data_IF_475784807576
#
_entry.id   IF_475784807576
#
_cell.length_a   1.000
_cell.length_b   1.000
_cell.length_c   1.000
_cell.angle_alpha   90.00
_cell.angle_beta   90.00
_cell.angle_gamma   90.00
#
_symmetry.space_group_name_H-M   'P 1'
#
loop_
_entity.id
_entity.type
_entity.pdbx_description
1 polymer ?
#
# COMPACT_ATOMS: atom_id res chain seq x y z
N UNK A 1 41.09 10.49 -16.81
CA UNK A 1 41.80 10.62 -18.29
C UNK A 1 40.23 10.55 -19.61
N UNK A 2 39.36 10.23 -19.26
CA UNK A 2 38.08 9.58 -19.91
C UNK A 2 37.28 10.58 -20.57
N UNK A 3 36.97 12.22 -20.63
CA UNK A 3 36.72 13.09 -21.39
C UNK A 3 37.00 13.30 -22.59
N UNK A 4 38.07 12.02 -23.20
CA UNK A 4 38.41 12.19 -24.57
C UNK A 4 38.64 10.83 -25.36
N UNK A 5 38.23 9.54 -24.49
CA UNK A 5 38.77 8.20 -24.97
C UNK A 5 39.56 7.62 -23.94
N UNK A 6 40.07 6.66 -24.32
CA UNK A 6 40.53 5.40 -22.55
C UNK A 6 41.92 6.08 -23.15
N UNK A 7 42.62 5.26 -21.82
CA UNK A 7 44.38 5.94 -21.97
C UNK A 7 45.40 5.21 -22.74
N UNK A 8 45.43 5.02 -24.28
CA UNK A 8 46.24 4.48 -25.13
C UNK A 8 47.37 4.38 -24.44
N UNK A 9 48.27 4.64 -23.78
CA UNK A 9 49.43 3.89 -23.09
C UNK A 9 49.21 2.90 -21.36
N UNK A 10 47.60 2.91 -21.82
CA UNK A 10 47.62 1.25 -20.60
C UNK A 10 46.32 0.56 -21.29
N UNK A 11 46.59 -0.82 -21.31
CA UNK A 11 45.83 -1.51 -21.98
C UNK A 11 44.75 -1.89 -21.43
N UNK A 12 44.20 -1.25 -20.30
CA UNK A 12 43.24 -1.57 -19.43
C UNK A 12 43.11 -0.54 -18.67
N UNK A 13 42.12 0.47 -19.02
CA UNK A 13 41.99 2.05 -18.33
C UNK A 13 41.86 1.77 -16.89
N UNK A 14 40.08 1.36 -16.52
CA UNK A 14 39.78 1.27 -15.21
C UNK A 14 40.25 0.37 -14.10
N UNK A 15 40.81 -0.71 -15.09
CA UNK A 15 41.26 -1.76 -14.28
C UNK A 15 40.44 -3.00 -14.05
N UNK A 16 39.39 -3.24 -14.77
CA UNK A 16 38.59 -4.57 -14.65
C UNK A 16 38.65 -5.58 -15.05
N UNK A 17 39.93 -5.69 -15.77
CA UNK A 17 40.60 -7.08 -16.15
C UNK A 17 40.51 -6.97 -17.55
N UNK A 18 39.28 -6.12 -18.15
CA UNK A 18 39.02 -5.84 -19.69
C UNK A 18 40.32 -5.60 -19.98
N UNK A 19 40.58 -5.31 -21.48
CA UNK A 19 41.50 -4.53 -22.36
C UNK A 19 40.71 -3.90 -23.40
N UNK A 20 40.96 -2.33 -22.94
CA UNK A 20 40.38 -0.92 -23.88
C UNK A 20 39.61 -1.44 -25.12
N UNK A 21 40.28 -2.26 -26.07
CA UNK A 21 40.35 -2.65 -27.23
C UNK A 21 38.91 -3.57 -27.30
N UNK A 22 38.35 -4.96 -26.39
CA UNK A 22 37.71 -5.92 -26.13
C UNK A 22 36.55 -5.24 -25.79
N UNK A 23 36.60 -4.15 -25.23
CA UNK A 23 35.37 -3.18 -24.40
C UNK A 23 34.77 -2.71 -25.71
N UNK A 24 35.56 -0.97 -26.25
CA UNK A 24 35.06 -0.69 -27.06
C UNK A 24 34.86 -1.08 -28.71
N UNK A 25 35.48 -2.35 -28.87
CA UNK A 25 35.12 -2.44 -30.57
C UNK A 25 35.74 -4.04 -30.92
N UNK A 26 35.98 -4.96 -30.15
CA UNK A 26 35.90 -6.40 -30.35
C UNK A 26 34.80 -7.18 -29.78
N UNK A 27 34.27 -6.41 -28.52
CA UNK A 27 32.64 -6.49 -28.16
C UNK A 27 32.85 -8.14 -27.39
N UNK A 28 32.00 -8.28 -25.93
CA UNK A 28 31.51 -9.52 -25.24
C UNK A 28 30.19 -10.41 -26.03
N UNK A 29 30.44 -11.44 -25.34
CA UNK A 29 28.78 -12.24 -26.25
C UNK A 29 28.09 -12.21 -25.12
N UNK A 30 26.94 -11.97 -25.33
CA UNK A 30 25.77 -11.41 -23.99
C UNK A 30 25.77 -12.99 -23.74
N UNK A 31 25.50 -13.39 -21.75
CA UNK A 31 25.15 -14.69 -21.56
C UNK A 31 24.20 -15.56 -22.21
N UNK A 32 24.39 -17.24 -21.97
CA UNK A 32 23.40 -17.85 -22.66
C UNK A 32 21.68 -17.53 -22.46
N UNK A 33 20.86 -17.40 -22.81
CA UNK A 33 19.64 -17.35 -22.96
C UNK A 33 19.40 -15.92 -22.38
N UNK A 34 20.03 -15.09 -22.60
CA UNK A 34 20.14 -13.25 -22.80
C UNK A 34 19.03 -13.12 -23.59
N UNK A 35 18.55 -11.95 -23.12
CA UNK A 35 16.85 -11.84 -24.53
C UNK A 35 17.32 -11.33 -25.94
N UNK A 36 18.27 -10.74 -26.12
CA UNK A 36 19.51 -10.86 -27.11
C UNK A 36 20.40 -11.01 -27.63
N UNK A 37 21.14 -12.48 -27.54
CA UNK A 37 21.82 -13.24 -28.38
C UNK A 37 23.09 -12.66 -28.88
N UNK A 38 23.33 -11.36 -29.06
CA UNK A 38 24.23 -10.05 -29.91
C UNK A 38 25.31 -10.01 -29.15
N UNK A 39 26.13 -8.74 -29.28
CA UNK A 39 27.36 -8.39 -29.30
C UNK A 39 27.23 -7.50 -28.54
N UNK A 40 27.66 -7.17 -27.01
CA UNK A 40 27.92 -5.90 -26.23
C UNK A 40 28.78 -5.47 -26.53
N UNK A 41 28.63 -4.19 -25.65
CA UNK A 41 30.70 -3.18 -25.89
C UNK A 41 29.96 -2.60 -24.01
N UNK A 42 31.16 -3.08 -23.18
CA UNK A 42 31.31 -1.96 -21.80
C UNK A 42 32.21 -0.58 -22.28
N UNK A 43 32.35 -0.17 -21.05
CA UNK A 43 32.91 1.52 -21.40
C UNK A 43 34.10 1.28 -20.43
N UNK A 44 35.72 1.44 -21.30
CA UNK A 44 36.63 1.20 -21.44
C UNK A 44 37.42 2.31 -20.12
N UNK A 45 36.05 3.14 -19.21
CA UNK A 45 37.01 3.60 -18.56
C UNK A 45 36.04 4.14 -17.30
N UNK A 46 35.07 2.62 -17.30
CA UNK A 46 34.26 2.25 -16.27
C UNK A 46 34.66 1.29 -15.38
N UNK A 47 34.80 0.95 -14.30
CA UNK A 47 35.10 -0.41 -14.04
C UNK A 47 33.91 -1.35 -13.72
N UNK A 48 32.63 -0.62 -14.04
CA UNK A 48 31.23 -1.49 -13.68
C UNK A 48 30.69 -0.23 -14.47
N UNK A 49 30.19 -0.74 -15.70
CA UNK A 49 29.32 -0.05 -16.69
C UNK A 49 27.96 0.14 -16.37
N UNK A 50 27.12 -0.92 -16.09
CA UNK A 50 25.61 -0.26 -15.78
C UNK A 50 25.53 -0.27 -14.33
N UNK A 51 27.08 0.10 -13.36
CA UNK A 51 26.64 0.04 -12.33
C UNK A 51 25.82 -0.41 -11.13
N UNK A 52 25.47 -2.00 -11.05
CA UNK A 52 25.12 -3.09 -10.55
C UNK A 52 26.07 -3.43 -8.79
N UNK A 53 27.06 -2.76 -9.16
CA UNK A 53 28.38 -3.69 -8.07
C UNK A 53 28.83 -4.60 -8.42
N UNK A 54 28.74 -5.05 -9.64
CA UNK A 54 29.56 -6.10 -10.40
C UNK A 54 30.72 -5.50 -11.04
N UNK A 55 32.03 -5.84 -11.47
CA UNK A 55 32.87 -5.22 -12.49
C UNK A 55 32.94 -5.99 -13.92
N UNK A 56 33.03 -5.17 -14.53
CA UNK A 56 32.56 -5.73 -15.87
C UNK A 56 33.40 -7.41 -16.48
N UNK A 57 34.69 -6.91 -16.01
CA UNK A 57 35.58 -8.10 -16.35
C UNK A 57 34.72 -9.72 -15.44
N UNK A 58 34.72 -9.52 -14.48
CA UNK A 58 33.88 -10.73 -13.74
C UNK A 58 32.75 -11.16 -14.32
N UNK A 59 31.78 -10.41 -14.46
CA UNK A 59 30.46 -10.49 -15.39
C UNK A 59 30.65 -11.43 -16.80
N UNK A 60 31.81 -10.64 -17.38
CA UNK A 60 32.11 -11.60 -19.00
C UNK A 60 33.30 -12.54 -18.85
N UNK A 61 33.20 -12.75 -17.40
CA UNK A 61 34.19 -14.21 -17.23
C UNK A 61 33.34 -15.32 -15.95
N UNK A 62 33.97 -16.45 -15.47
CA UNK A 62 33.67 -16.77 -14.70
C UNK A 62 34.55 -16.67 -13.35
N UNK A 63 33.58 -15.58 -12.61
CA UNK A 63 34.28 -15.25 -11.75
C UNK A 63 34.46 -15.93 -10.41
N UNK A 64 34.53 -15.36 -9.21
CA UNK A 64 34.41 -15.91 -8.13
C UNK A 64 32.98 -16.47 -7.89
N UNK A 65 32.00 -15.86 -8.18
CA UNK A 65 30.47 -16.11 -7.81
C UNK A 65 30.24 -17.45 -9.15
N UNK A 66 31.10 -17.56 -10.04
CA UNK A 66 31.00 -18.12 -11.11
C UNK A 66 29.60 -17.90 -12.31
N UNK A 67 28.53 -17.45 -11.92
CA UNK A 67 27.40 -16.57 -13.01
C UNK A 67 28.48 -16.29 -14.20
N UNK A 68 27.51 -15.71 -15.36
CA UNK A 68 27.48 -15.09 -16.56
C UNK A 68 26.81 -14.59 -16.78
N UNK A 69 26.22 -12.89 -16.14
CA UNK A 69 25.50 -11.93 -15.87
C UNK A 69 26.07 -10.50 -17.47
N UNK A 70 25.36 -9.64 -17.46
CA UNK A 70 25.20 -8.92 -18.94
C UNK A 70 25.97 -7.78 -18.33
N UNK A 71 26.98 -7.31 -18.24
CA UNK A 71 28.14 -6.29 -17.51
C UNK A 71 27.53 -4.42 -18.85
N UNK A 72 26.50 -4.61 -19.23
CA UNK A 72 25.93 -3.57 -19.43
C UNK A 72 24.50 -3.41 -19.22
N UNK A 73 24.03 -4.27 -18.44
CA UNK A 73 22.41 -4.24 -18.09
C UNK A 73 22.50 -5.20 -16.86
N UNK A 74 22.17 -3.86 -16.31
CA UNK A 74 22.18 -4.34 -14.42
C UNK A 74 21.10 -5.17 -13.78
N UNK A 75 20.47 -5.87 -14.48
CA UNK A 75 19.59 -7.00 -14.46
C UNK A 75 19.31 -7.49 -15.25
N UNK A 76 20.60 -8.74 -15.43
CA UNK A 76 20.82 -10.19 -16.52
C UNK A 76 19.34 -10.50 -16.50
N UNK A 77 18.21 -11.19 -15.86
CA UNK A 77 17.15 -11.73 -15.97
C UNK A 77 15.97 -11.22 -16.20
N UNK A 78 15.87 -9.71 -15.54
CA UNK A 78 14.82 -8.81 -15.36
C UNK A 78 13.59 -9.12 -14.78
N UNK A 79 13.98 -9.27 -13.54
CA UNK A 79 13.31 -9.53 -12.06
C UNK A 79 12.85 -8.76 -11.33
N UNK A 80 13.75 -7.38 -11.33
CA UNK A 80 13.94 -6.17 -10.65
C UNK A 80 14.80 -6.05 -9.82
N UNK A 81 15.70 -7.02 -9.49
CA UNK A 81 16.90 -7.14 -8.70
C UNK A 81 18.15 -7.18 -9.84
N UNK A 82 18.81 -6.36 -8.74
CA UNK A 82 20.35 -6.20 -9.68
C UNK A 82 21.05 -7.17 -9.44
N UNK A 83 21.82 -7.97 -10.36
CA UNK A 83 23.00 -9.32 -10.32
C UNK A 83 24.26 -9.00 -9.01
N UNK A 84 24.25 -7.60 -8.74
CA UNK A 84 25.18 -7.71 -8.00
C UNK A 84 24.46 -7.83 -6.60
N UNK A 85 23.02 -6.87 -5.99
CA UNK A 85 22.31 -7.39 -4.84
C UNK A 85 21.80 -8.65 -5.03
N UNK A 86 22.27 -9.73 -6.12
CA UNK A 86 21.37 -11.53 -5.99
C UNK A 86 22.67 -11.91 -5.33
N UNK A 87 24.19 -11.74 -5.50
CA UNK A 87 25.46 -12.41 -5.31
C UNK A 87 26.28 -11.75 -4.40
N UNK A 88 26.23 -10.55 -4.16
CA UNK A 88 27.70 -9.90 -3.34
C UNK A 88 26.46 -8.66 -2.33
N UNK A 89 25.84 -7.72 -2.74
CA UNK A 89 25.12 -7.08 -1.97
C UNK A 89 23.60 -7.51 -1.05
N UNK A 90 23.82 -8.93 -1.29
CA UNK A 90 22.89 -9.38 -0.33
C UNK A 90 22.31 -8.35 0.76
N UNK A 91 21.72 -8.11 1.43
CA UNK A 91 21.27 -7.21 2.29
C UNK A 91 21.40 -7.57 3.91
N UNK A 92 21.11 -9.38 3.79
CA UNK A 92 21.09 -10.03 4.95
C UNK A 92 21.56 -11.07 4.77
N UNK A 93 22.60 -10.75 5.80
CA UNK A 93 23.59 -11.97 6.29
C UNK A 93 23.13 -13.49 6.11
N UNK A 94 21.75 -14.16 6.45
CA UNK A 94 20.63 -15.16 6.36
C UNK A 94 20.22 -15.40 5.09
N UNK A 95 19.97 -14.47 4.40
CA UNK A 95 19.88 -14.80 3.28
C UNK A 95 20.38 -15.48 1.64
N UNK A 96 19.99 -16.58 1.29
CA UNK A 96 20.77 -17.01 0.15
C UNK A 96 20.54 -15.90 -0.74
N UNK A 97 21.80 -16.15 -1.74
CA UNK A 97 22.13 -15.61 -3.23
C UNK A 97 21.27 -16.13 -4.12
N UNK A 98 20.73 -15.56 -4.38
CA UNK A 98 19.73 -15.72 -5.74
C UNK A 98 20.38 -16.00 -6.91
N UNK A 99 20.14 -16.17 -8.69
CA UNK A 99 20.52 -16.64 -9.54
C UNK A 99 20.37 -15.47 -10.36
N UNK A 100 21.55 -14.76 -10.97
CA UNK A 100 21.06 -13.48 -11.63
C UNK A 100 21.15 -13.92 -13.12
N UNK A 101 20.77 -15.03 -13.70
CA UNK A 101 20.42 -15.38 -14.97
C UNK A 101 18.91 -16.37 -15.02
N UNK A 102 17.95 -15.99 -13.76
CA UNK A 102 17.34 -17.34 -13.58
C UNK A 102 16.04 -16.12 -13.05
N UNK A 103 15.29 -15.19 -13.33
CA UNK A 103 14.36 -14.14 -12.61
C UNK A 103 13.13 -15.40 -11.43
N UNK A 104 13.73 -16.55 -11.03
CA UNK A 104 12.63 -17.48 -10.15
C UNK A 104 13.34 -18.79 -9.75
N UNK A 105 14.46 -18.07 -8.68
CA UNK A 105 15.32 -18.96 -8.54
C UNK A 105 14.97 -20.59 -7.92
N UNK A 106 13.74 -20.69 -6.95
CA UNK A 106 13.25 -21.46 -6.79
C UNK A 106 11.92 -22.55 -7.36
N UNK A 107 11.57 -21.61 -8.71
CA UNK A 107 10.57 -21.96 -9.45
C UNK A 107 9.18 -22.04 -8.82
N UNK A 108 8.77 -21.37 -7.74
CA UNK A 108 7.34 -21.05 -7.24
C UNK A 108 6.70 -20.31 -7.80
N UNK A 109 7.11 -19.28 -8.85
CA UNK A 109 5.75 -18.44 -9.79
C UNK A 109 6.24 -17.03 -8.78
N UNK A 110 6.92 -16.82 -8.27
CA UNK A 110 7.35 -15.86 -7.71
C UNK A 110 8.87 -15.20 -8.68
N UNK A 111 9.23 -14.14 -8.34
CA UNK A 111 10.28 -13.51 -8.75
C UNK A 111 11.25 -12.95 -7.76
N UNK A 112 12.70 -12.98 -7.93
CA UNK A 112 13.31 -13.06 -7.15
C UNK A 112 13.42 -11.44 -6.54
N UNK A 113 13.24 -10.55 -7.84
CA UNK A 113 13.08 -9.04 -7.16
C UNK A 113 12.44 -8.77 -6.16
N UNK A 114 10.97 -9.49 -6.05
CA UNK A 114 9.59 -9.73 -5.17
C UNK A 114 10.37 -10.02 -3.97
N UNK A 115 10.59 -11.14 -3.71
CA UNK A 115 11.01 -11.65 -2.67
C UNK A 115 12.26 -11.50 -1.68
N UNK A 116 13.39 -10.93 -2.53
CA UNK A 116 14.73 -10.54 -2.07
C UNK A 116 14.72 -9.21 -1.35
N UNK A 117 13.60 -7.95 -1.58
CA UNK A 117 13.83 -6.96 -1.66
C UNK A 117 14.93 -5.94 -0.64
N UNK A 118 15.51 -5.57 -1.14
CA UNK A 118 16.48 -4.56 -0.54
C UNK A 118 16.65 -3.37 -0.63
N UNK A 119 16.45 -2.12 0.20
CA UNK A 119 16.33 -0.90 0.55
C UNK A 119 18.00 -0.30 -0.35
N UNK A 120 17.15 0.34 -1.23
CA UNK A 120 17.90 1.20 -1.83
C UNK A 120 17.73 3.06 -1.14
N UNK A 121 18.81 3.60 -0.68
CA UNK A 121 18.31 4.72 0.11
C UNK A 121 18.70 5.94 -0.88
N UNK A 122 18.56 5.68 -2.25
CA UNK A 122 18.81 6.52 -3.36
C UNK A 122 17.25 6.46 -3.61
N UNK A 123 16.23 5.99 -3.65
CA UNK A 123 14.95 5.72 -4.83
C UNK A 123 14.16 5.92 -4.12
N UNK A 124 13.79 5.62 -2.78
CA UNK A 124 12.58 6.30 -2.08
C UNK A 124 11.31 5.34 -2.73
N UNK A 125 11.18 3.89 -3.07
CA UNK A 125 10.36 2.61 -2.86
C UNK A 125 10.77 1.75 -1.86
N UNK A 126 9.65 0.97 -1.42
CA UNK A 126 9.09 0.18 -0.11
C UNK A 126 9.87 -1.43 -0.65
N UNK A 127 10.06 -1.67 0.83
CA UNK A 127 10.76 -3.58 0.60
C UNK A 127 10.59 -4.16 1.80
N UNK A 128 10.04 -5.49 1.60
CA UNK A 128 10.47 -6.39 2.51
C UNK A 128 10.08 -8.03 2.55
N UNK A 129 10.86 -8.80 2.74
CA UNK A 129 10.66 -10.01 3.07
C UNK A 129 10.20 -9.89 4.74
N UNK A 130 9.33 -10.06 4.86
CA UNK A 130 8.57 -10.44 6.13
C UNK A 130 8.82 -11.69 6.88
N UNK A 131 9.82 -11.76 7.73
CA UNK A 131 10.22 -13.23 9.02
C UNK A 131 8.82 -12.98 9.68
N UNK A 132 7.78 -14.50 9.37
CA UNK A 132 7.12 -15.11 10.41
C UNK A 132 7.24 -16.04 11.64
N UNK A 133 7.17 -15.65 12.91
CA UNK A 133 7.84 -16.48 13.86
C UNK A 133 6.55 -16.74 14.90
N UNK A 134 6.81 -17.98 14.94
CA UNK A 134 5.30 -18.11 16.24
C UNK A 134 5.85 -17.73 17.63
N UNK A 135 6.95 -17.74 17.89
CA UNK A 135 7.79 -17.03 19.02
C UNK A 135 7.97 -15.60 19.25
N UNK A 136 8.06 -14.86 19.82
CA UNK A 136 8.75 -13.29 19.99
C UNK A 136 9.24 -13.24 19.76
N UNK A 137 9.84 -12.70 18.38
CA UNK A 137 11.00 -12.15 17.93
C UNK A 137 12.20 -11.51 18.79
N UNK A 138 13.15 -12.10 18.92
CA UNK A 138 14.43 -11.10 19.88
C UNK A 138 15.22 -10.69 18.84
N UNK A 139 15.52 -9.25 18.93
CA UNK A 139 16.89 -9.07 17.78
C UNK A 139 18.45 -9.37 18.02
N UNK A 140 18.86 -9.73 17.49
CA UNK A 140 20.48 -10.18 17.09
C UNK A 140 21.16 -9.86 18.33
N UNK A 141 21.71 -10.73 18.94
CA UNK A 141 22.51 -10.03 20.23
C UNK A 141 21.53 -9.41 21.72
N UNK A 142 20.83 -9.77 21.36
CA UNK A 142 19.63 -10.16 22.59
C UNK A 142 19.15 -11.33 23.31
N UNK A 143 19.55 -11.26 24.41
CA UNK A 143 18.91 -12.87 25.58
C UNK A 143 17.72 -12.50 26.12
N UNK A 144 17.10 -11.13 26.05
CA UNK A 144 15.80 -10.97 26.92
C UNK A 144 14.96 -9.38 26.66
N UNK A 145 13.51 -9.86 26.09
CA UNK A 145 12.50 -8.76 25.98
C UNK A 145 12.65 -7.62 26.82
N UNK A 146 13.29 -7.85 27.94
CA UNK A 146 13.04 -6.64 29.11
C UNK A 146 14.16 -5.77 28.81
N UNK A 147 15.40 -6.43 27.95
CA UNK A 147 16.65 -5.94 27.84
C UNK A 147 17.02 -4.93 26.77
N UNK A 148 16.27 -5.58 25.38
CA UNK A 148 16.35 -4.89 24.09
C UNK A 148 14.89 -5.41 23.29
N UNK A 149 13.80 -5.78 23.85
CA UNK A 149 12.38 -6.10 23.61
C UNK A 149 11.89 -4.95 23.00
N UNK A 150 11.52 -4.87 21.14
CA UNK A 150 11.25 -4.09 20.85
C UNK A 150 9.54 -4.04 20.75
N UNK A 151 8.92 -3.23 20.85
CA UNK A 151 7.44 -3.04 21.09
C UNK A 151 6.83 -3.18 19.64
N UNK A 152 5.80 -3.53 19.61
CA UNK A 152 5.11 -3.79 18.11
C UNK A 152 5.42 -2.60 17.24
N UNK A 153 5.61 -3.11 15.86
CA UNK A 153 6.04 -1.68 14.89
C UNK A 153 7.48 -2.40 13.91
N UNK A 154 6.98 -2.04 12.63
CA UNK A 154 8.12 -2.30 11.53
C UNK A 154 9.36 -1.94 11.85
N UNK A 155 10.55 -2.78 12.11
CA UNK A 155 11.95 -2.10 12.56
C UNK A 155 12.99 -2.09 10.86
N UNK A 156 13.00 -0.98 10.26
CA UNK A 156 13.64 -1.13 9.83
C UNK A 156 15.34 -1.01 9.54
N UNK A 157 15.91 -2.48 9.35
CA UNK A 157 17.09 -2.41 10.08
C UNK A 157 18.14 -1.42 8.71
N UNK A 158 19.11 -0.12 9.15
CA UNK A 158 19.81 0.74 8.01
C UNK A 158 21.16 0.16 8.20
N UNK A 159 21.79 -0.60 8.97
CA UNK A 159 23.27 -1.18 8.11
C UNK A 159 23.73 -1.49 9.89
N UNK A 160 25.10 -2.25 9.97
CA UNK A 160 25.71 -2.72 11.66
C UNK A 160 26.16 -1.33 12.21
N UNK A 161 26.05 -0.16 11.53
CA UNK A 161 26.64 0.98 12.56
C UNK A 161 25.19 2.39 12.90
N UNK A 162 24.33 1.95 11.88
CA UNK A 162 22.74 2.61 11.99
C UNK A 162 22.29 1.74 13.30
N UNK A 163 22.06 0.59 13.31
CA UNK A 163 21.08 -0.35 14.43
C UNK A 163 19.45 -0.44 13.65
N UNK A 164 18.95 -0.65 14.15
CA UNK A 164 17.38 -0.05 13.53
C UNK A 164 16.34 1.09 14.07
N UNK A 165 16.20 1.53 13.25
CA UNK A 165 15.43 2.69 12.89
C UNK A 165 13.43 2.17 13.69
N UNK A 166 13.21 2.49 14.60
CA UNK A 166 11.27 2.24 14.57
C UNK A 166 10.54 3.08 13.39
N UNK A 167 10.00 2.37 13.00
CA UNK A 167 8.93 3.05 12.06
C UNK A 167 7.60 1.97 12.64
N UNK A 168 6.30 2.22 12.95
CA UNK A 168 5.09 2.27 13.20
C UNK A 168 4.51 1.82 11.71
N UNK A 169 4.30 0.24 11.03
CA UNK A 169 4.35 0.28 10.14
C UNK A 169 3.29 -0.99 9.78
N UNK A 170 2.81 -1.30 11.29
CA UNK A 170 2.13 -2.71 11.22
C UNK A 170 1.21 -2.89 13.02
N UNK A 171 0.38 -3.34 12.91
CA UNK A 171 -0.24 -3.55 14.28
C UNK A 171 -0.45 -5.43 14.65
N UNK A 172 -0.28 -5.35 15.85
CA UNK A 172 -0.86 -7.25 16.15
C UNK A 172 -1.65 -7.47 16.03
N UNK A 173 -2.56 -8.40 14.79
CA UNK A 173 -3.30 -8.98 14.67
C UNK A 173 -3.20 -10.69 15.18
N UNK A 174 -3.99 -11.32 15.31
CA UNK A 174 -4.18 -12.64 15.76
C UNK A 174 -4.06 -13.18 14.33
N UNK A 175 -3.39 -13.80 13.52
CA UNK A 175 -3.85 -14.45 12.67
C UNK A 175 -3.47 -16.10 12.48
N UNK A 176 -4.91 -16.57 11.91
CA UNK A 176 -5.47 -17.78 12.13
C UNK A 176 -4.41 -18.60 11.40
N UNK A 177 -3.71 -18.88 11.59
CA UNK A 177 -1.91 -20.03 11.58
C UNK A 177 -2.55 -22.02 11.22
N UNK A 178 -3.77 -21.85 10.92
CA UNK A 178 -4.13 -23.14 11.33
C UNK A 178 -3.41 -23.46 9.79
N UNK A 179 -2.41 -24.89 9.75
CA UNK A 179 -2.27 -25.72 9.05
C UNK A 179 -1.13 -24.71 7.85
N UNK A 180 -0.32 -23.56 8.90
CA UNK A 180 0.73 -23.06 8.53
C UNK A 180 1.94 -23.99 9.45
N UNK A 181 2.71 -24.44 8.82
CA UNK A 181 3.60 -25.30 9.34
C UNK A 181 5.09 -24.59 9.00
N UNK A 182 5.22 -23.79 10.37
CA UNK A 182 6.45 -22.76 10.37
C UNK A 182 7.48 -23.82 10.57
N UNK A 183 8.64 -24.36 9.76
CA UNK A 183 9.88 -25.21 10.12
C UNK A 183 10.67 -24.48 11.55
N UNK A 184 11.57 -25.58 12.18
CA UNK A 184 12.33 -25.22 13.24
C UNK A 184 13.83 -24.08 12.13
N UNK A 185 14.05 -23.40 12.49
CA UNK A 185 14.95 -22.36 11.78
C UNK A 185 16.00 -23.15 12.26
N UNK A 186 17.32 -23.17 11.60
CA UNK A 186 18.40 -24.00 11.73
C UNK A 186 19.05 -22.50 12.55
N UNK A 187 19.20 -21.75 12.32
CA UNK A 187 19.91 -20.07 12.62
C UNK A 187 19.74 -19.42 14.23
N UNK A 188 18.93 -19.80 14.80
CA UNK A 188 17.67 -19.85 16.39
C UNK A 188 17.14 -21.01 16.55
N UNK A 189 17.22 -20.85 18.00
CA UNK A 189 16.17 -21.69 18.98
C UNK A 189 14.78 -21.21 18.85
N UNK A 190 14.20 -21.33 17.53
CA UNK A 190 12.90 -20.82 17.21
C UNK A 190 12.12 -21.08 15.97
N UNK A 191 10.69 -21.29 16.05
CA UNK A 191 10.20 -21.78 14.56
C UNK A 191 9.92 -19.92 13.69
N UNK A 192 10.35 -20.43 12.78
CA UNK A 192 10.09 -19.24 11.15
C UNK A 192 10.40 -19.49 10.44
N UNK A 193 9.96 -18.71 9.67
CA UNK A 193 10.23 -19.19 7.85
C UNK A 193 10.32 -17.63 7.30
N UNK A 194 11.02 -17.33 6.32
CA UNK A 194 10.50 -16.19 5.36
C UNK A 194 9.28 -16.18 4.77
N UNK A 195 8.29 -15.34 4.68
CA UNK A 195 6.94 -15.29 4.27
C UNK A 195 6.99 -15.42 3.01
N UNK A 196 8.15 -14.65 1.87
CA UNK A 196 8.48 -15.28 0.74
C UNK A 196 9.79 -15.29 0.67
N UNK A 197 10.13 -16.53 0.46
CA UNK A 197 11.72 -17.05 0.32
C UNK A 197 12.01 -17.45 -1.19
N UNK A 198 12.51 -16.73 -1.64
CA UNK A 198 13.30 -17.16 -2.94
C UNK A 198 14.43 -18.71 -3.28
N UNK A 199 14.56 -19.09 -2.24
CA UNK A 199 15.34 -19.90 -2.29
C UNK A 199 14.57 -21.25 -1.36
N UNK A 200 13.38 -21.33 -1.05
CA UNK A 200 12.57 -22.78 -0.27
C UNK A 200 12.49 -23.51 -1.34
N UNK A 201 12.07 -24.76 -0.73
CA UNK A 201 11.27 -25.90 -1.74
C UNK A 201 9.78 -26.17 -0.93
N UNK A 202 9.16 -25.20 -0.13
CA UNK A 202 7.62 -24.47 0.05
C UNK A 202 7.33 -23.50 -0.83
N UNK A 203 6.81 -23.70 -1.46
CA UNK A 203 5.76 -22.30 -2.66
C UNK A 203 5.14 -21.66 -1.11
N UNK A 204 5.39 -19.99 -1.72
CA UNK A 204 4.55 -19.18 -1.09
C UNK A 204 3.65 -18.13 -1.62
N UNK A 205 3.60 -18.67 -3.02
CA UNK A 205 2.66 -17.99 -3.89
C UNK A 205 1.19 -18.10 -2.98
N UNK A 206 0.79 -19.24 -2.40
CA UNK A 206 -0.77 -19.36 -1.53
C UNK A 206 -1.01 -19.02 -0.64
N UNK A 207 0.06 -17.92 -0.20
CA UNK A 207 -0.33 -17.31 1.27
C UNK A 207 -0.60 -15.83 0.86
N UNK A 208 -1.26 -15.28 1.73
CA UNK A 208 -1.72 -13.54 1.85
C UNK A 208 -1.10 -13.26 2.94
N UNK A 209 0.62 -12.43 2.68
CA UNK A 209 1.07 -11.79 3.63
C UNK A 209 1.12 -10.19 4.07
N UNK A 210 0.56 -9.30 3.38
CA UNK A 210 -0.19 -8.18 3.74
C UNK A 210 -1.45 -7.93 4.65
N UNK A 211 -2.30 -9.45 3.99
CA UNK A 211 -3.63 -9.75 4.38
C UNK A 211 -4.92 -8.84 4.28
N UNK A 212 -4.39 -8.39 2.83
CA UNK A 212 -5.35 -7.43 1.96
C UNK A 212 -6.45 -8.21 1.72
N UNK A 213 -6.74 -9.62 1.22
CA UNK A 213 -7.25 -10.50 1.05
C UNK A 213 -6.94 -11.39 -0.49
N UNK A 214 -5.52 -11.03 -1.02
CA UNK A 214 -5.43 -10.89 -2.24
C UNK A 214 -4.17 -12.09 -1.91
N UNK A 215 -4.29 -13.57 -2.34
CA UNK A 215 -2.97 -14.03 -2.34
C UNK A 215 -1.85 -13.76 -3.35
N UNK A 216 -0.57 -14.17 -2.90
CA UNK A 216 0.24 -13.41 -3.78
C UNK A 216 0.72 -14.09 -5.02
N UNK A 217 -0.27 -15.02 -5.14
CA UNK A 217 -0.24 -15.13 -6.73
C UNK A 217 -0.64 -14.69 -7.72
N UNK A 218 -2.24 -13.88 -7.17
CA UNK A 218 -2.82 -13.09 -8.27
C UNK A 218 -2.14 -11.84 -8.08
N UNK A 219 -1.42 -11.58 -7.05
CA UNK A 219 -0.38 -10.17 -7.56
C UNK A 219 0.64 -10.00 -8.38
N UNK A 220 0.80 -11.01 -8.88
CA UNK A 220 1.78 -11.69 -9.95
C UNK A 220 1.58 -10.21 -10.94
N UNK A 221 2.55 -9.74 -12.06
CA UNK A 221 2.63 -8.56 -13.05
C UNK A 221 1.73 -9.51 -14.37
N UNK A 222 1.67 -11.01 -14.51
CA UNK A 222 1.15 -11.78 -15.07
C UNK A 222 -1.15 -11.36 -14.53
N UNK A 223 -1.11 -11.36 -13.38
CA UNK A 223 -2.52 -11.18 -12.89
C UNK A 223 -2.76 -9.94 -12.74
N UNK A 224 -2.82 -9.72 -11.21
CA UNK A 224 -3.27 -8.24 -11.12
C UNK A 224 -2.21 -7.44 -11.15
N UNK A 225 -0.90 -7.46 -11.16
CA UNK A 225 -0.08 -6.79 -10.99
C UNK A 225 -0.10 -5.54 -9.88
N UNK A 226 0.11 -6.00 -8.77
CA UNK A 226 0.30 -5.55 -7.45
C UNK A 226 1.38 -5.91 -6.46
N UNK A 227 1.65 -5.58 -5.19
CA UNK A 227 2.79 -5.72 -4.44
C UNK A 227 2.51 -6.47 -3.47
N UNK A 228 2.74 -7.56 -3.10
CA UNK A 228 2.32 -9.17 -2.14
C UNK A 228 2.37 -8.63 -0.79
N UNK A 229 3.51 -7.51 -0.72
CA UNK A 229 3.11 -6.66 0.67
C UNK A 229 3.21 -5.67 0.94
N UNK A 230 2.29 -4.76 0.01
CA UNK A 230 1.78 -3.62 0.29
C UNK A 230 0.24 -3.79 0.01
N UNK A 231 -0.44 -3.85 1.35
CA UNK A 231 -2.16 -3.95 1.47
C UNK A 231 -2.51 -2.83 0.12
N UNK A 232 -2.01 -1.78 -0.27
CA UNK A 232 -2.66 -0.71 -0.95
C UNK A 232 -1.64 -0.71 -2.49
N UNK A 233 -1.25 -1.02 -3.15
CA UNK A 233 -0.37 -1.21 -4.00
C UNK A 233 -0.52 0.21 -4.81
N UNK A 234 -1.81 0.75 -5.38
CA UNK A 234 -1.90 2.20 -6.10
C UNK A 234 -1.77 3.04 -5.59
N UNK A 235 -2.15 3.42 -3.91
CA UNK A 235 -1.89 4.16 -3.08
C UNK A 235 -3.37 4.95 -2.83
N UNK A 236 -4.64 4.54 -3.49
CA UNK A 236 -5.97 4.75 -3.45
C UNK A 236 -6.79 4.83 -2.07
N UNK A 237 -6.27 4.31 -0.68
CA UNK A 237 -6.82 3.69 0.38
C UNK A 237 -7.45 2.76 0.12
N UNK A 238 -7.37 1.49 -0.92
CA UNK A 238 -8.38 0.56 -0.87
C UNK A 238 -6.97 -0.57 -0.59
N UNK A 239 -7.57 -1.56 0.08
CA UNK A 239 -7.15 -2.88 -0.11
C UNK A 239 -7.16 -3.58 -1.67
N UNK A 240 -5.61 -4.39 -2.30
CA UNK A 240 -5.94 -4.81 -3.39
C UNK A 240 -6.84 -5.83 -3.63
N UNK A 241 -6.65 -7.00 -2.44
CA UNK A 241 -7.79 -7.87 -2.07
C UNK A 241 -9.19 -7.82 -2.33
N UNK A 242 -9.67 -6.38 -1.60
CA UNK A 242 -10.82 -5.89 -1.46
C UNK A 242 -11.44 -5.43 -2.94
N UNK A 243 -10.65 -4.42 -3.90
CA UNK A 243 -11.30 -4.07 -4.94
C UNK A 243 -11.29 -5.16 -6.25
N UNK A 244 -10.49 -6.76 -6.21
CA UNK A 244 -10.30 -8.05 -6.94
C UNK A 244 -11.96 -8.17 -6.57
N UNK A 245 -12.09 -8.27 -5.34
CA UNK A 245 -13.26 -9.20 -5.19
C UNK A 245 -14.79 -8.37 -5.86
N UNK A 246 -14.91 -6.85 -5.73
CA UNK A 246 -15.98 -6.21 -5.93
C UNK A 246 -16.07 -5.82 -7.16
N UNK A 247 -14.38 -5.44 -8.31
CA UNK A 247 -14.56 -5.87 -9.74
C UNK A 247 -15.21 -6.92 -10.02
N UNK A 248 -14.72 -8.08 -9.66
CA UNK A 248 -15.28 -9.16 -9.98
C UNK A 248 -16.29 -9.59 -9.49
N UNK A 249 -17.30 -9.32 -8.16
CA UNK A 249 -18.52 -9.03 -8.57
C UNK A 249 -19.34 -8.62 -9.50
N UNK A 250 -18.98 -6.59 -9.43
CA UNK A 250 -19.26 -5.89 -10.72
C UNK A 250 -19.26 -6.46 -12.21
N UNK A 251 -18.57 -7.50 -12.35
CA UNK A 251 -18.21 -8.16 -13.83
C UNK A 251 -19.49 -9.24 -13.70
N UNK A 252 -19.69 -9.95 -12.25
CA UNK A 252 -20.64 -10.68 -12.21
C UNK A 252 -21.65 -10.62 -12.60
N UNK A 253 -22.48 -9.08 -11.93
CA UNK A 253 -23.72 -8.97 -11.81
C UNK A 253 -23.67 -7.68 -13.13
N UNK A 254 -22.73 -7.96 -14.22
CA UNK A 254 -22.88 -7.12 -15.51
C UNK A 254 -23.00 -5.28 -15.27
N UNK A 255 -22.72 -4.78 -13.99
CA UNK A 255 -22.84 -3.40 -13.63
C UNK A 255 -21.32 -2.51 -14.30
N UNK A 256 -20.47 -3.79 -15.19
CA UNK A 256 -19.87 -3.36 -16.15
C UNK A 256 -19.72 -3.69 -16.79
N UNK A 257 -19.28 -3.52 -17.96
CA UNK A 257 -19.26 -4.16 -19.40
C UNK A 257 -17.73 -3.62 -19.95
N UNK A 258 -17.15 -4.97 -20.30
CA UNK A 258 -15.22 -4.76 -20.79
C UNK A 258 -15.78 -4.42 -22.33
N UNK A 259 -15.64 -3.49 -22.12
CA UNK A 259 -14.78 -2.64 -23.83
C UNK A 259 -16.15 -1.83 -24.42
N UNK A 260 -17.16 -0.93 -23.34
CA UNK A 260 -17.61 0.01 -23.52
C UNK A 260 -17.32 1.16 -23.39
N UNK A 261 -16.56 1.60 -22.67
CA UNK A 261 -15.72 3.03 -22.25
C UNK A 261 -14.53 2.76 -22.68
N UNK A 262 -13.95 4.01 -23.36
CA UNK A 262 -12.92 4.14 -23.72
C UNK A 262 -11.87 4.79 -23.03
N UNK A 263 -11.82 4.51 -21.61
CA UNK A 263 -11.09 4.72 -20.73
C UNK A 263 -10.81 4.28 -19.35
N UNK A 264 -11.61 3.01 -19.38
CA UNK A 264 -11.50 2.17 -17.87
C UNK A 264 -10.85 1.16 -17.96
N UNK A 265 -9.93 0.19 -17.37
CA UNK A 265 -9.17 -1.08 -16.98
C UNK A 265 -10.10 -1.98 -17.56
N UNK A 266 -9.78 -2.84 -18.10
CA UNK A 266 -10.56 -3.70 -18.97
C UNK A 266 -10.42 -5.16 -17.89
N UNK A 267 -9.83 -4.46 -16.79
CA UNK A 267 -9.84 -5.91 -14.85
C UNK A 267 -10.79 -5.29 -14.34
N UNK A 268 -11.64 -4.27 -14.28
CA UNK A 268 -12.82 -3.96 -13.18
C UNK A 268 -13.18 -2.60 -13.22
N UNK A 269 -13.63 -2.23 -12.16
CA UNK A 269 -14.07 -0.72 -11.85
C UNK A 269 -13.19 -0.63 -10.80
N UNK A 270 -12.84 -1.36 -10.13
CA UNK A 270 -11.72 -0.81 -9.19
C UNK A 270 -10.27 -2.06 -9.45
N UNK A 271 -9.50 -1.80 -10.36
CA UNK A 271 -8.21 -2.26 -10.62
C UNK A 271 -6.94 -1.85 -9.66
N UNK A 272 -6.84 -2.71 -8.83
CA UNK A 272 -5.42 -2.22 -7.48
C UNK A 272 -4.11 -2.09 -7.90
N UNK A 273 -4.36 -1.82 -9.23
CA UNK A 273 -2.48 -1.18 -9.74
C UNK A 273 -2.92 -0.09 -10.37
N UNK A 274 -4.12 0.67 -10.34
CA UNK A 274 -4.58 1.91 -10.94
C UNK A 274 -5.35 2.59 -10.11
N UNK A 275 -4.42 4.03 -9.24
CA UNK A 275 -5.26 4.85 -8.58
C UNK A 275 -6.76 5.31 -9.13
N UNK A 276 -6.82 5.71 -10.36
CA UNK A 276 -8.30 5.71 -10.96
C UNK A 276 -8.60 5.20 -11.98
N UNK A 277 -9.10 3.62 -12.17
CA UNK A 277 -9.59 2.52 -12.71
C UNK A 277 -10.39 3.07 -13.87
N UNK A 278 -10.78 3.99 -14.04
CA UNK A 278 -11.99 4.50 -15.09
C UNK A 278 -11.74 6.17 -15.67
N UNK A 279 -11.00 6.63 -15.10
CA UNK A 279 -9.93 7.89 -15.75
C UNK A 279 -10.69 9.09 -15.35
N UNK A 280 -11.82 9.29 -14.65
CA UNK A 280 -13.01 10.39 -14.60
C UNK A 280 -12.25 11.18 -13.72
N UNK A 281 -10.99 11.05 -13.15
CA UNK A 281 -10.04 11.80 -12.40
C UNK A 281 -10.19 11.97 -10.76
N UNK A 282 -11.43 11.28 -10.56
CA UNK A 282 -11.38 10.43 -8.96
C UNK A 282 -10.51 9.63 -8.55
N UNK A 283 -9.98 9.22 -7.77
CA UNK A 283 -9.34 8.09 -7.18
C UNK A 283 -10.40 6.80 -6.59
N UNK A 284 -10.28 5.35 -6.64
CA UNK A 284 -11.41 4.55 -6.91
C UNK A 284 -11.65 4.95 -5.78
N UNK A 285 -10.75 4.61 -4.47
CA UNK A 285 -11.26 5.10 -3.10
C UNK A 285 -12.19 5.84 -2.49
N UNK A 286 -12.60 6.87 -3.49
CA UNK A 286 -13.12 8.40 -3.33
C UNK A 286 -14.24 8.30 -4.23
N UNK A 287 -14.47 7.33 -4.93
CA UNK A 287 -15.66 7.25 -5.86
C UNK A 287 -16.85 6.72 -5.14
N UNK A 288 -18.21 7.17 -5.26
CA UNK A 288 -19.37 6.41 -5.02
C UNK A 288 -19.89 5.96 -6.25
N UNK A 289 -20.20 4.59 -6.04
CA UNK A 289 -20.22 3.71 -7.53
C UNK A 289 -21.80 3.73 -7.05
N UNK A 290 -22.70 3.45 -6.59
CA UNK A 290 -24.10 2.98 -6.13
C UNK A 290 -24.96 4.22 -5.61
N UNK A 291 -24.23 5.51 -5.50
CA UNK A 291 -24.84 6.62 -4.82
C UNK A 291 -25.85 6.23 -3.47
N UNK A 292 -25.50 5.54 -2.70
CA UNK A 292 -26.21 5.48 -1.19
C UNK A 292 -25.85 6.50 -0.14
N UNK A 293 -25.51 6.86 -0.44
CA UNK A 293 -24.89 8.33 0.53
C UNK A 293 -26.18 9.24 1.35
N UNK A 294 -26.33 10.20 1.68
CA UNK A 294 -27.13 10.79 2.45
C UNK A 294 -27.56 11.73 1.48
N UNK A 295 -28.84 11.31 1.68
CA UNK A 295 -29.82 12.56 0.60
C UNK A 295 -29.56 13.89 0.95
N UNK A 296 -28.87 14.39 -0.17
CA UNK A 296 -28.32 16.47 0.14
C UNK A 296 -29.46 16.76 0.17
N UNK A 297 -31.26 16.89 -0.81
CA UNK A 297 -32.29 17.18 -0.54
C UNK A 297 -32.76 17.63 0.67
N UNK A 298 -32.88 16.21 1.50
CA UNK A 298 -32.94 16.13 3.14
C UNK A 298 -32.35 17.26 3.87
N UNK A 299 -30.53 16.93 3.58
CA UNK A 299 -29.40 17.35 4.36
C UNK A 299 -29.78 19.27 4.44
N UNK A 300 -29.96 20.03 3.02
CA UNK A 300 -30.23 21.33 3.32
C UNK A 300 -31.38 21.39 3.48
N UNK A 301 -32.56 20.60 3.64
CA UNK A 301 -33.52 21.37 4.48
C UNK A 301 -33.83 21.36 6.06
N UNK A 302 -32.98 20.23 6.01
CA UNK A 302 -32.25 19.93 7.62
C UNK A 302 -31.83 21.20 8.48
N UNK A 303 -30.41 21.36 7.64
CA UNK A 303 -29.67 22.42 8.15
C UNK A 303 -29.82 24.09 7.92
N UNK A 304 -30.30 24.02 6.47
CA UNK A 304 -30.44 25.17 5.93
C UNK A 304 -31.71 25.23 5.18
N UNK A 305 -32.99 25.56 6.47
CA UNK A 305 -34.59 25.55 5.95
C UNK A 305 -34.43 26.52 5.42
N UNK A 306 -35.51 26.64 4.05
CA UNK A 306 -35.93 28.11 3.32
C UNK A 306 -34.52 28.31 2.25
N UNK A 307 -33.93 27.57 2.09
CA UNK A 307 -32.63 27.69 1.40
C UNK A 307 -33.17 28.33 0.11
N UNK A 308 -32.27 29.02 -1.03
CA UNK A 308 -33.10 29.95 -1.82
C UNK A 308 -34.40 30.82 -1.90
N UNK A 309 -34.90 31.24 -0.52
CA UNK A 309 -35.90 31.90 -0.47
C UNK A 309 -35.34 32.97 0.55
N UNK A 310 -36.07 34.23 0.11
CA UNK A 310 -36.00 35.40 1.22
C UNK A 310 -35.61 35.17 2.58
N UNK A 311 -36.14 34.23 3.11
CA UNK A 311 -36.19 33.52 4.88
C UNK A 311 -35.57 32.42 4.77
N UNK A 312 -34.26 32.42 4.00
CA UNK A 312 -33.24 31.21 4.59
C UNK A 312 -32.65 31.04 5.69
N UNK A 313 -33.21 30.12 6.99
CA UNK A 313 -32.21 30.38 7.77
C UNK A 313 -31.19 29.00 7.90
N UNK A 314 -30.17 29.42 7.83
CA UNK A 314 -29.29 28.63 7.29
C UNK A 314 -28.01 28.39 8.57
N UNK A 315 -27.79 27.69 9.28
CA UNK A 315 -26.78 26.53 10.60
C UNK A 315 -25.79 26.65 9.73
N UNK A 316 -25.40 25.71 8.19
CA UNK A 316 -24.73 24.93 7.55
C UNK A 316 -24.69 25.70 6.15
N UNK A 317 -24.35 26.96 5.72
CA UNK A 317 -24.63 27.38 4.34
C UNK A 317 -24.03 26.11 3.18
N UNK A 318 -24.60 25.94 2.04
CA UNK A 318 -24.49 25.10 0.91
C UNK A 318 -23.56 26.21 -0.13
N UNK A 319 -23.53 27.63 0.15
CA UNK A 319 -22.73 28.18 -1.17
C UNK A 319 -21.40 29.07 0.24
N UNK A 320 -21.19 28.51 0.91
CA UNK A 320 -20.15 28.52 1.98
C UNK A 320 -19.13 26.98 1.16
N UNK A 321 -17.29 27.42 1.20
CA UNK A 321 -16.47 26.42 1.21
C UNK A 321 -16.95 25.58 1.97
N UNK A 322 -16.83 25.48 3.50
CA UNK A 322 -16.97 24.54 4.48
C UNK A 322 -18.57 23.78 4.25
N UNK A 323 -19.76 24.53 3.75
CA UNK A 323 -20.85 24.11 3.68
C UNK A 323 -21.26 23.26 2.76
N UNK A 324 -20.34 23.35 1.18
CA UNK A 324 -20.25 23.00 0.49
C UNK A 324 -19.45 21.47 0.68
N UNK A 325 -18.55 21.73 1.27
CA UNK A 325 -17.74 20.03 1.71
C UNK A 325 -18.88 18.96 2.99
N UNK A 326 -19.44 19.66 3.74
CA UNK A 326 -20.40 19.52 4.39
C UNK A 326 -21.52 18.51 3.60
N UNK A 327 -22.17 18.86 2.69
CA UNK A 327 -22.86 18.31 2.18
C UNK A 327 -22.73 17.25 0.81
N UNK A 328 -21.69 17.70 0.16
CA UNK A 328 -20.93 16.88 -0.33
C UNK A 328 -20.03 15.60 0.02
N UNK A 329 -19.39 15.73 1.40
CA UNK A 329 -19.11 14.23 2.07
C UNK A 329 -20.40 13.37 2.55
N UNK A 330 -21.04 14.44 2.53
CA UNK A 330 -22.29 13.00 3.50
C UNK A 330 -23.17 13.00 2.11
N UNK A 331 -23.28 13.33 1.12
CA UNK A 331 -23.80 12.84 -0.24
C UNK A 331 -22.88 11.55 -0.63
N UNK A 332 -21.72 11.64 -0.85
CA UNK A 332 -21.08 10.49 -1.34
C UNK A 332 -20.61 9.79 -0.35
N UNK A 333 -21.11 8.64 -0.27
CA UNK A 333 -20.65 7.29 0.79
C UNK A 333 -19.52 7.04 0.14
N UNK A 334 -18.27 7.18 0.29
CA UNK A 334 -17.55 6.67 -0.57
C UNK A 334 -16.87 4.99 -0.85
N UNK A 335 -16.06 4.30 -1.71
CA UNK A 335 -15.65 3.11 -1.64
C UNK A 335 -14.44 2.87 -0.33
N UNK A 336 -13.96 3.62 0.09
CA UNK A 336 -12.93 3.51 1.20
C UNK A 336 -13.55 3.80 2.60
N UNK A 337 -14.28 4.43 2.76
CA UNK A 337 -15.67 4.73 3.70
C UNK A 337 -16.72 3.42 4.10
N UNK A 338 -17.02 2.66 2.56
CA UNK A 338 -17.89 1.40 3.03
C UNK A 338 -16.60 0.46 3.26
N UNK A 339 -15.51 0.28 3.01
CA UNK A 339 -13.98 -0.99 2.81
C UNK A 339 -14.13 -0.34 4.80
N UNK A 340 -14.19 0.61 5.62
CA UNK A 340 -13.97 0.95 7.18
C UNK A 340 -15.18 0.57 7.65
N UNK A 341 -16.29 0.46 6.97
CA UNK A 341 -17.56 0.01 7.78
C UNK A 341 -18.16 -1.16 7.65
N UNK A 342 -17.64 -2.25 6.40
CA UNK A 342 -18.01 -3.26 5.87
C UNK A 342 -19.15 -3.64 4.96
N UNK A 343 -19.38 -2.64 4.41
CA UNK A 343 -20.37 -2.30 3.52
C UNK A 343 -19.75 -2.66 2.08
N UNK A 344 -20.73 -2.46 0.96
CA UNK A 344 -20.68 -2.72 -0.30
C UNK A 344 -20.58 -2.11 -1.39
N UNK A 345 -19.70 -1.75 -2.45
CA UNK A 345 -19.44 -0.46 -2.85
C UNK A 345 -20.17 -0.54 -4.39
N UNK A 346 -21.03 -1.50 -4.69
CA UNK A 346 -21.48 -1.98 -5.99
C UNK A 346 -23.05 -2.26 -5.37
N UNK A 347 -23.56 -2.24 -4.17
CA UNK A 347 -24.69 -2.48 -3.63
C UNK A 347 -25.39 -1.63 -2.59
N UNK A 348 -25.60 -0.94 -2.98
CA UNK A 348 -26.94 0.43 -1.70
C UNK A 348 -27.51 0.00 -0.62
N UNK A 349 -27.39 -1.37 -0.46
CA UNK A 349 -27.72 -2.42 0.80
C UNK A 349 -27.69 -3.49 1.15
N UNK A 350 -26.18 -3.19 1.34
CA UNK A 350 -25.79 -4.55 1.95
C UNK A 350 -26.00 -6.01 2.67
N UNK A 351 -27.09 -5.36 3.85
CA UNK A 351 -27.54 -6.24 4.20
C UNK A 351 -28.96 -6.96 4.35
N UNK A 352 -29.38 -5.79 3.51
CA UNK A 352 -30.92 -6.47 3.15
C UNK A 352 -31.87 -5.83 3.03
N UNK A 353 -31.98 -5.28 4.67
CA UNK A 353 -32.82 -4.69 5.37
C UNK A 353 -34.04 -3.27 5.17
N UNK A 354 -33.99 -2.78 3.53
CA UNK A 354 -34.07 -1.80 3.06
C UNK A 354 -33.95 -0.29 3.75
N UNK A 355 -32.69 -0.27 4.38
CA UNK A 355 -31.87 0.96 4.13
C UNK A 355 -30.48 0.86 3.59
N UNK A 356 -30.52 2.19 3.06
CA UNK A 356 -29.05 2.57 2.41
C UNK A 356 -27.72 2.37 3.36
N UNK A 357 -27.12 2.02 2.61
CA UNK A 357 -25.58 2.07 3.68
C UNK A 357 -25.19 3.06 4.34
N UNK A 358 -24.92 3.92 3.61
CA UNK A 358 -24.49 5.21 4.12
C UNK A 358 -25.34 5.91 4.99
N UNK A 359 -26.90 6.56 4.73
CA UNK A 359 -27.61 6.16 5.90
C UNK A 359 -27.77 5.36 7.56
N UNK A 360 -27.41 4.08 7.17
CA UNK A 360 -27.67 3.26 8.06
C UNK A 360 -26.23 3.56 9.01
N UNK A 361 -24.72 3.27 8.74
CA UNK A 361 -23.65 3.72 9.36
C UNK A 361 -24.09 5.21 9.61
N UNK A 362 -24.49 6.14 9.34
CA UNK A 362 -24.57 7.52 9.89
C UNK A 362 -25.52 7.59 10.92
N UNK A 363 -26.59 7.32 10.77
CA UNK A 363 -27.33 7.09 12.35
C UNK A 363 -27.23 6.20 13.42
N UNK A 364 -26.26 5.37 13.23
CA UNK A 364 -25.74 4.47 14.63
C UNK A 364 -25.44 5.75 15.34
N UNK A 365 -25.45 4.51 16.89
CA UNK A 365 -25.49 5.96 18.46
C UNK A 365 -24.60 4.74 18.71
N UNK A 366 -23.13 4.59 18.91
CA UNK A 366 -22.47 3.55 19.21
C UNK A 366 -22.22 3.72 20.74
N UNK A 367 -22.19 4.83 22.15
CA UNK A 367 -22.15 5.09 22.98
C UNK A 367 -23.43 5.12 23.59
N UNK A 368 -24.00 5.05 22.70
CA UNK A 368 -25.86 5.32 23.38
C UNK A 368 -26.23 6.78 23.89
N UNK A 369 -26.11 7.66 23.81
CA UNK A 369 -25.70 8.71 24.14
C UNK A 369 -26.46 10.17 23.49
N UNK A 370 -27.27 9.71 22.07
CA UNK A 370 -28.13 9.94 21.38
C UNK A 370 -27.80 11.03 20.40
N UNK A 371 -26.37 10.94 20.20
CA UNK A 371 -25.84 11.99 18.96
C UNK A 371 -25.85 10.95 18.11
N UNK A 372 -25.78 11.31 16.84
CA UNK A 372 -25.48 9.87 15.86
C UNK A 372 -24.16 10.00 15.53
N UNK A 373 -23.24 8.65 15.49
CA UNK A 373 -22.14 8.34 14.99
C UNK A 373 -20.95 9.25 14.30
N UNK A 374 -22.28 9.25 12.92
CA UNK A 374 -21.63 10.04 11.45
C UNK A 374 -21.69 11.21 11.90
N UNK A 375 -22.29 12.22 12.64
CA UNK A 375 -22.20 13.48 13.18
C UNK A 375 -21.11 13.45 14.04
N UNK A 376 -21.14 12.99 14.99
CA UNK A 376 -19.95 12.93 15.97
C UNK A 376 -18.76 13.11 15.09
N UNK A 377 -18.29 12.16 14.40
CA UNK A 377 -17.31 11.96 13.48
C UNK A 377 -17.10 13.21 12.62
N UNK A 378 -18.32 13.66 12.14
CA UNK A 378 -18.10 14.65 11.05
C UNK A 378 -17.44 15.87 12.13
N UNK A 379 -17.96 16.34 12.99
CA UNK A 379 -17.82 17.39 13.86
C UNK A 379 -16.41 17.06 14.97
N UNK A 380 -15.43 15.98 14.77
CA UNK A 380 -14.79 16.02 15.56
C UNK A 380 -14.97 15.65 16.81
N UNK A 381 -16.15 15.02 17.35
CA UNK A 381 -16.50 14.20 18.52
C UNK A 381 -16.09 12.67 18.56
N UNK A 382 -15.94 12.24 19.94
CA UNK A 382 -15.86 10.53 19.95
C UNK A 382 -17.14 9.94 20.23
N UNK A 383 -17.36 9.45 18.89
CA UNK A 383 -18.30 8.29 18.86
C UNK A 383 -18.61 7.33 19.81
N UNK A 384 -17.32 7.16 20.59
CA UNK A 384 -17.33 6.05 21.81
C UNK A 384 -17.17 6.81 23.41
N UNK A 385 -17.10 8.27 23.35
CA UNK A 385 -17.37 8.61 24.95
C UNK A 385 -18.99 9.66 25.04
N UNK A 386 -19.37 9.05 25.93
CA UNK A 386 -20.78 10.00 26.13
C UNK A 386 -21.01 10.79 26.71
N UNK A 387 -19.68 11.31 27.70
CA UNK A 387 -20.09 12.46 27.97
C UNK A 387 -19.11 13.57 26.88
N UNK A 388 -19.32 13.34 25.69
CA UNK A 388 -19.07 14.69 25.13
C UNK A 388 -19.92 15.65 24.13
N UNK A 389 -20.84 15.05 24.58
CA UNK A 389 -22.21 15.61 24.32
C UNK A 389 -22.96 16.55 25.28
N UNK A 390 -21.90 16.44 26.54
CA UNK A 390 -22.27 17.39 27.76
C UNK A 390 -20.96 18.87 27.25
N UNK A 391 -20.45 18.28 26.32
CA UNK A 391 -19.49 19.33 25.87
C UNK A 391 -19.85 20.38 24.90
N UNK A 392 -19.39 21.92 25.32
CA UNK A 392 -19.91 22.88 24.60
C UNK A 392 -18.41 23.54 23.90
N UNK A 393 -18.67 23.28 22.40
CA UNK A 393 -17.21 23.20 21.81
C UNK A 393 -16.86 24.73 21.33
N UNK A 394 -17.59 25.22 20.78
CA UNK A 394 -17.93 26.64 20.66
C UNK A 394 -17.98 28.02 21.10
N UNK A 395 -18.45 27.71 22.88
CA UNK A 395 -18.22 28.14 23.78
C UNK A 395 -19.62 29.26 23.48
N UNK A 396 -20.55 28.91 22.79
CA UNK A 396 -22.04 29.64 22.45
C UNK A 396 -22.97 29.01 23.96
N UNK A 397 -22.45 28.22 24.30
CA UNK A 397 -23.30 28.31 26.18
C UNK A 397 -24.61 26.83 25.63
N UNK A 398 -24.36 26.36 24.36
CA UNK A 398 -25.01 25.09 24.02
C UNK A 398 -24.04 24.02 23.49
N UNK A 399 -24.83 22.77 24.58
CA UNK A 399 -23.55 21.69 24.21
C UNK A 399 -24.10 20.78 23.23
N UNK A 400 -23.56 19.93 22.71
CA UNK A 400 -22.76 19.86 21.41
C UNK A 400 -24.51 18.51 21.18
N UNK A 401 -25.34 18.11 22.49
CA UNK A 401 -26.51 17.07 22.24
C UNK A 401 -27.31 18.05 21.46
N UNK A 402 -27.67 19.33 22.56
CA UNK A 402 -28.33 20.46 21.63
C UNK A 402 -28.60 20.68 20.95
N UNK A 403 -27.45 20.76 20.09
CA UNK A 403 -26.82 21.12 18.33
C UNK A 403 -27.22 20.13 17.65
N UNK A 404 -26.77 18.87 17.78
CA UNK A 404 -27.39 17.97 17.32
C UNK A 404 -29.28 18.07 17.02
N UNK A 405 -29.46 17.73 18.01
CA UNK A 405 -31.25 17.83 18.58
C UNK A 405 -31.74 18.99 17.91
N UNK A 406 -30.92 20.49 17.12
CA UNK A 406 -31.93 21.21 16.75
C UNK A 406 -31.13 21.43 15.47
N UNK A 407 -30.07 20.77 14.77
CA UNK A 407 -29.41 21.10 13.43
C UNK A 407 -28.64 22.70 13.68
N UNK A 408 -28.03 22.52 14.47
CA UNK A 408 -27.12 23.77 14.90
C UNK A 408 -25.68 23.53 14.38
N UNK A 409 -25.13 24.44 14.18
CA UNK A 409 -23.32 23.65 13.75
C UNK A 409 -22.53 24.10 15.20
N UNK A 410 -21.94 22.87 15.61
CA UNK A 410 -21.39 22.82 17.36
C UNK A 410 -19.64 23.38 17.12
N UNK A 411 -19.61 24.11 15.76
CA UNK A 411 -18.25 24.94 15.95
C UNK A 411 -18.18 26.29 15.57
N UNK A 412 -19.64 27.07 15.03
CA UNK A 412 -19.52 27.99 14.73
C UNK A 412 -20.90 28.46 16.38
N UNK A 413 -20.04 29.47 16.63
CA UNK A 413 -20.37 30.56 18.02
C UNK A 413 -21.95 31.13 17.54
N UNK A 414 -22.21 31.58 16.24
CA UNK A 414 -23.41 32.23 15.92
C UNK A 414 -24.13 30.99 14.84
N UNK A 415 -24.22 30.18 15.31
CA UNK A 415 -25.24 29.26 14.95
C UNK A 415 -25.52 27.90 15.79
N UNK A 416 -26.58 28.62 16.77
CA UNK A 416 -27.04 28.25 18.02
C UNK A 416 -28.91 28.37 17.69
N UNK A 417 -29.05 27.23 18.46
CA UNK A 417 -30.67 26.99 18.58
C UNK A 417 -31.72 28.50 19.37
N UNK A 418 -32.87 28.70 18.79
CA UNK A 418 -33.11 29.46 18.84
C UNK A 418 -34.26 29.73 20.55
N UNK A 419 -34.49 30.92 20.80
CA UNK A 419 -35.65 30.62 22.01
C UNK A 419 -36.39 29.44 22.10
N UNK A 420 -37.17 28.89 21.40
CA UNK A 420 -38.21 28.26 21.31
C UNK A 420 -37.66 27.03 21.42
N UNK A 421 -36.48 26.28 20.99
CA UNK A 421 -35.98 24.94 20.37
C UNK A 421 -35.26 24.89 21.80
N UNK A 422 -36.14 24.48 23.17
CA UNK A 422 -35.37 23.83 24.43
C UNK A 422 -34.71 22.40 24.14
N UNK A 423 -33.53 22.62 24.75
CA UNK A 423 -32.81 21.41 25.06
C UNK A 423 -32.85 20.98 26.49
N UNK A 424 -33.39 19.57 26.89
CA UNK A 424 -32.78 19.19 28.26
C UNK A 424 -31.78 17.96 27.68
N UNK A 425 -30.45 18.39 28.62
CA UNK A 425 -29.59 17.67 27.83
C UNK A 425 -29.61 16.23 29.05
N UNK A 426 -30.54 16.02 30.01
CA UNK A 426 -30.99 14.77 30.33
C UNK A 426 -32.46 13.67 30.02
N UNK A 427 -32.89 14.46 28.97
CA UNK A 427 -33.90 13.95 27.98
C UNK A 427 -33.06 12.83 27.01
#
# INVERSE_FOLDING_TARGET
>A
MCAQGSNASNADTDGDGLQDRVEALDGHQAPPNYKDNLRYYTDPCMFDTDNDGLEDGEEVSLGVDNFYTHANDSDTDDDGLQDGDEMINIPRPWQRPTNPTVNDTDNDGMMDGWEMQVLSAEDNSRSHSLWVATDVWLPPNCDSLIECGKEPGGWLWLNWVGMFYPIKMYELNEMNLTNFNVPENSLCNCYGRWALDPNSLLTDTGYDIDNDSLPNDAELPSAWNTNPIDFDSDGDQLPDGWEVRFSLMAVEFGLYQNGTNEAGSARGIMDPSMIDSDLDGIEDGLEDLDNDGLNRTGLINKYCPGYGTSSSNCHINPDTPDGKSFYDNLENYTNYEEWENGTYPITNDTDGDQLEDGPEVYYQDHDDDGMATGWEYYFGFDPFDPADRLIDKDQDGHVNYCEYKWDTNPLDPTSFPSQNQLCDVYD
#
